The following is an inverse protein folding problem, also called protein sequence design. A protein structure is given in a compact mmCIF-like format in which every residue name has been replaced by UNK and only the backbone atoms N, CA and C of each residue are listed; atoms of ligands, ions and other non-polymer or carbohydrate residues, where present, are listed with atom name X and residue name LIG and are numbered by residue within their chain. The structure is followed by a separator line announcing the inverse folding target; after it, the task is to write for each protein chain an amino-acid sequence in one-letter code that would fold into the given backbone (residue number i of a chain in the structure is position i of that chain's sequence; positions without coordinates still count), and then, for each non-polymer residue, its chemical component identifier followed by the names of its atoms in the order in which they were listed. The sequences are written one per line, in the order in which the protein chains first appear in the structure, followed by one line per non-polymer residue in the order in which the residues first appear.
data_IF_502829932935
#
_entry.id   IF_502829932935
#
_cell.length_a   1.000
_cell.length_b   1.000
_cell.length_c   1.000
_cell.angle_alpha   90.00
_cell.angle_beta   90.00
_cell.angle_gamma   90.00
#
_symmetry.space_group_name_H-M   'P 1'
#
loop_
_entity.id
_entity.type
_entity.pdbx_description
1 polymer ?
#
# COMPACT_ATOMS: atom_id res chain seq x y z
N UNK A 1 -18.34 9.04 -7.67
CA UNK A 1 -16.41 9.60 -7.11
C UNK A 1 -15.88 7.74 -6.76
N UNK A 2 -14.99 6.93 -7.40
CA UNK A 2 -14.78 6.43 -6.91
C UNK A 2 -13.55 6.20 -6.12
N UNK A 3 -14.22 5.60 -4.72
CA UNK A 3 -13.80 5.22 -3.63
C UNK A 3 -12.28 4.19 -3.58
N UNK A 4 -11.84 4.16 -4.55
CA UNK A 4 -10.54 3.53 -4.55
C UNK A 4 -9.65 3.86 -3.31
N UNK A 5 -9.54 3.74 -2.87
CA UNK A 5 -9.07 3.98 -1.13
C UNK A 5 -7.66 4.74 -1.34
N UNK A 6 -8.00 5.87 -0.64
CA UNK A 6 -6.66 6.85 -0.33
C UNK A 6 -5.62 5.81 -0.04
N UNK A 7 -4.10 5.98 -0.85
CA UNK A 7 -3.30 5.12 -0.71
C UNK A 7 -2.73 5.53 0.88
N UNK A 8 -2.53 4.40 1.58
CA UNK A 8 -1.71 4.79 3.05
C UNK A 8 -0.65 4.23 2.78
N UNK A 9 -0.08 4.72 4.36
CA UNK A 9 1.41 4.49 4.36
C UNK A 9 2.07 3.23 5.21
N UNK A 10 2.70 2.88 5.42
CA UNK A 10 3.26 1.86 5.86
C UNK A 10 2.79 1.83 7.24
N UNK A 11 2.88 2.43 7.81
CA UNK A 11 2.35 2.87 9.82
C UNK A 11 0.89 2.54 9.36
N UNK A 12 0.16 3.21 8.96
CA UNK A 12 -1.31 3.07 8.61
C UNK A 12 -2.02 1.85 8.44
N UNK A 13 -1.00 1.02 7.30
CA UNK A 13 -1.27 -0.17 7.36
C UNK A 13 -1.67 -1.48 8.52
N UNK A 14 0.15 -1.00 8.94
CA UNK A 14 0.41 -1.54 10.07
C UNK A 14 -0.53 -1.46 11.20
N UNK A 15 -1.15 -0.69 11.66
CA UNK A 15 -2.41 -0.13 12.21
C UNK A 15 -3.54 -0.78 12.60
N UNK A 16 -3.81 -0.86 10.74
CA UNK A 16 -5.50 -0.86 10.67
C UNK A 16 -5.39 -2.92 10.38
N UNK A 17 -4.13 -3.57 9.79
CA UNK A 17 -4.18 -4.63 9.78
C UNK A 17 -3.95 -5.61 11.09
N UNK A 18 -3.44 -4.68 12.31
CA UNK A 18 -3.03 -5.57 13.59
C UNK A 18 -2.07 -6.41 13.72
N UNK A 19 -1.39 -6.49 12.10
CA UNK A 19 -0.25 -7.71 12.22
C UNK A 19 1.15 -6.69 12.58
N UNK A 20 2.20 -7.87 12.65
CA UNK A 20 3.55 -7.22 13.41
C UNK A 20 3.97 -6.73 12.14
N UNK A 21 4.97 -5.56 12.17
CA UNK A 21 5.46 -4.74 11.30
C UNK A 21 6.31 -5.47 10.66
N UNK A 22 6.40 -7.00 10.65
CA UNK A 22 7.60 -7.23 9.77
C UNK A 22 7.09 -8.59 8.78
N UNK A 23 5.74 -8.57 9.34
CA UNK A 23 4.47 -9.27 8.46
C UNK A 23 4.19 -8.33 7.68
N UNK A 24 3.86 -7.15 7.83
CA UNK A 24 3.37 -5.82 7.06
C UNK A 24 4.09 -5.85 5.72
N UNK A 25 5.09 -5.94 6.09
CA UNK A 25 6.36 -5.40 5.18
C UNK A 25 6.88 -6.73 4.51
N UNK A 26 6.81 -7.84 4.58
CA UNK A 26 6.66 -9.08 3.81
C UNK A 26 5.58 -8.86 2.92
N UNK A 27 4.17 -9.02 3.33
CA UNK A 27 3.13 -8.71 2.56
C UNK A 27 3.15 -7.71 2.15
N UNK A 28 3.35 -6.55 1.68
CA UNK A 28 3.80 -5.50 1.32
C UNK A 28 4.66 -5.88 -0.19
N UNK A 29 5.96 -5.97 0.23
CA UNK A 29 6.80 -6.41 -1.02
C UNK A 29 6.39 -7.76 -1.58
N UNK A 30 5.31 -8.75 -0.83
CA UNK A 30 5.20 -9.93 -2.21
C UNK A 30 4.00 -9.11 -2.80
N UNK A 31 2.90 -8.50 -2.88
CA UNK A 31 1.78 -8.03 -3.44
C UNK A 31 2.53 -7.10 -4.35
N UNK A 32 3.53 -6.45 -3.92
CA UNK A 32 4.29 -5.34 -4.91
C UNK A 32 4.86 -5.94 -6.00
N UNK A 33 5.31 -7.34 -5.92
CA UNK A 33 6.06 -8.14 -6.41
C UNK A 33 4.81 -8.77 -7.70
N UNK A 34 3.94 -9.12 -7.00
CA UNK A 34 2.57 -9.33 -7.85
C UNK A 34 1.63 -8.54 -8.39
N UNK A 35 2.75 -6.93 -8.62
CA UNK A 35 2.08 -5.79 -8.90
C UNK A 35 0.17 -5.48 -8.60
N UNK A 36 0.25 -5.96 -7.68
CA UNK A 36 -1.19 -5.72 -6.55
C UNK A 36 -1.25 -4.46 -6.08
N UNK A 37 -0.04 -3.98 -5.57
CA UNK A 37 0.00 -2.91 -5.05
C UNK A 37 0.92 -1.63 -6.17
N UNK A 38 0.71 -0.96 -5.73
CA UNK A 38 2.10 0.40 -6.00
C UNK A 38 2.63 1.11 -5.07
N UNK A 39 3.84 1.72 -4.74
CA UNK A 39 4.51 2.47 -4.30
C UNK A 39 4.43 3.53 -4.51
N UNK A 40 4.36 4.46 -3.75
CA UNK A 40 4.46 6.46 -4.59
C UNK A 40 4.94 6.86 -3.47
N UNK A 41 6.03 7.94 -3.69
CA UNK A 41 6.08 9.04 -2.84
C UNK A 41 5.04 9.69 -2.19
N UNK A 42 4.83 9.94 -0.76
CA UNK A 42 3.67 11.19 -0.77
C UNK A 42 3.89 12.49 -0.97
N UNK A 43 2.81 13.43 -1.54
CA UNK A 43 3.40 14.77 -2.29
C UNK A 43 3.31 15.50 -1.03
N UNK A 44 2.97 15.27 0.15
CA UNK A 44 3.11 15.62 1.66
C UNK A 44 4.64 15.72 2.02
N UNK A 45 5.19 14.34 2.22
CA UNK A 45 6.28 13.94 2.61
C UNK A 45 7.23 13.13 2.09
N UNK A 46 7.67 13.81 1.03
CA UNK A 46 8.62 12.56 0.07
C UNK A 46 9.72 11.53 0.81
N UNK A 47 9.82 11.44 2.32
CA UNK A 47 10.53 10.46 2.91
C UNK A 47 9.47 9.44 3.16
N UNK A 48 8.39 9.48 3.13
CA UNK A 48 7.28 8.95 3.45
C UNK A 48 7.37 7.55 1.95
N UNK A 49 6.56 6.95 1.95
CA UNK A 49 6.29 5.60 1.10
C UNK A 49 4.50 5.88 1.27
N UNK A 50 3.81 5.77 0.29
CA UNK A 50 2.37 5.74 0.21
C UNK A 50 1.98 4.25 -0.49
N UNK A 51 1.45 3.27 -0.04
CA UNK A 51 0.97 2.25 -0.66
C UNK A 51 -0.57 2.53 -1.02
N UNK A 52 -0.93 1.65 -2.27
CA UNK A 52 -2.26 1.72 -2.84
C UNK A 52 -2.35 0.69 -3.63
N UNK A 53 -3.69 0.15 -3.65
CA UNK A 53 -3.99 -0.92 -5.06
C UNK A 53 -3.63 -0.19 -6.68
N UNK A 54 -3.08 -1.23 -6.83
CA UNK A 54 -2.87 -1.01 -8.55
C UNK A 54 -3.97 -1.05 -9.28
N UNK A 55 -4.60 0.52 -9.55
CA UNK A 55 -5.98 0.36 -10.46
C UNK A 55 -5.55 -0.44 -11.76
N UNK A 56 -4.33 -1.52 -12.12
CA UNK A 56 -4.50 -2.14 -13.47
C UNK A 56 -5.14 -3.75 -13.00
N UNK A 57 -5.01 -3.83 -11.39
CA UNK A 57 -5.82 -5.05 -10.85
C UNK A 57 -6.91 -5.28 -10.82
N UNK A 58 -7.79 -4.04 -11.21
CA UNK A 58 -9.61 -4.45 -10.92
C UNK A 58 -9.73 -5.19 -12.54
N UNK A 59 -9.62 -6.14 -12.89
CA UNK A 59 -9.82 -6.53 -14.20
C UNK A 59 -9.63 -7.92 -14.98
N UNK A 60 -10.43 -9.42 -14.16
CA UNK A 60 -9.99 -10.60 -14.27
C UNK A 60 -11.41 -11.12 -14.06
#
# INVERSE_FOLDING_TARGET
MLETGTPLTQKEIIERSYLPPRTVRYALNRLRTENVIVERFCFKDARQSLYGLNPGVSGG
#
